data_IF_155918600458
#
_entry.id   IF_155918600458
#
_cell.length_a   1.000
_cell.length_b   1.000
_cell.length_c   1.000
_cell.angle_alpha   90.00
_cell.angle_beta   90.00
_cell.angle_gamma   90.00
#
_symmetry.space_group_name_H-M   'P 1'
#
loop_
_entity.id
_entity.type
_entity.pdbx_description
1 polymer ?
#
# COMPACT_ATOMS: atom_id res chain seq x y z
N UNK A 1 -35.98 -29.72 -1.56
CA UNK A 1 -36.32 -28.77 -0.58
C UNK A 1 -37.02 -27.79 -1.12
N UNK A 2 -37.46 -26.78 -0.55
CA UNK A 2 -38.24 -25.33 -1.11
C UNK A 2 -37.26 -24.46 -1.29
N UNK A 3 -37.28 -23.36 -2.26
CA UNK A 3 -36.28 -22.22 -2.32
C UNK A 3 -36.34 -20.98 -1.50
N UNK A 4 -37.22 -21.58 -0.55
CA UNK A 4 -37.07 -20.90 0.52
C UNK A 4 -36.50 -20.90 1.67
N UNK A 5 -36.09 -22.80 1.78
CA UNK A 5 -35.07 -22.99 2.78
C UNK A 5 -33.61 -22.87 2.21
N UNK A 6 -33.61 -23.30 0.99
CA UNK A 6 -32.64 -22.92 0.43
C UNK A 6 -32.04 -21.69 0.91
N UNK A 7 -32.55 -20.59 0.41
CA UNK A 7 -31.73 -19.21 0.49
C UNK A 7 -31.64 -18.81 1.95
N UNK A 8 -32.53 -19.32 2.98
CA UNK A 8 -32.17 -19.52 4.32
C UNK A 8 -31.18 -20.49 5.11
N UNK A 9 -30.96 -21.16 4.26
CA UNK A 9 -29.30 -22.18 4.17
C UNK A 9 -28.42 -21.84 3.53
N UNK A 10 -28.49 -20.68 2.74
CA UNK A 10 -27.33 -20.08 2.36
C UNK A 10 -27.53 -18.52 2.77
N UNK A 11 -28.16 -17.94 3.51
CA UNK A 11 -28.31 -16.73 4.12
C UNK A 11 -26.93 -16.70 4.98
N UNK A 12 -26.18 -15.88 4.85
CA UNK A 12 -24.51 -15.65 5.64
C UNK A 12 -23.72 -16.60 5.24
N UNK A 13 -23.91 -17.72 4.33
CA UNK A 13 -22.61 -18.39 3.73
C UNK A 13 -21.65 -17.34 3.08
N UNK A 14 -20.78 -16.97 3.91
CA UNK A 14 -19.31 -16.16 3.03
C UNK A 14 -19.14 -17.23 1.71
N UNK A 15 -19.59 -16.14 0.75
CA UNK A 15 -18.42 -16.83 -0.14
C UNK A 15 -17.21 -16.64 -0.77
N UNK A 16 -16.60 -17.96 -1.40
CA UNK A 16 -14.63 -17.44 -2.03
C UNK A 16 -14.74 -16.33 -2.65
N UNK A 17 -15.44 -15.88 -3.45
CA UNK A 17 -15.55 -14.16 -4.36
C UNK A 17 -15.64 -13.63 -3.51
N UNK A 18 -15.86 -12.93 -2.54
CA UNK A 18 -16.36 -12.42 -1.65
C UNK A 18 -15.17 -12.05 -1.14
N UNK A 19 -14.04 -12.90 -0.16
CA UNK A 19 -13.02 -13.61 -0.18
C UNK A 19 -11.61 -12.80 -0.55
N UNK A 20 -11.90 -13.69 -2.22
CA UNK A 20 -10.99 -12.71 -3.05
C UNK A 20 -10.97 -11.52 -3.91
N UNK A 21 -12.65 -11.07 -3.41
CA UNK A 21 -12.67 -9.58 -3.72
C UNK A 21 -11.97 -8.82 -2.63
N UNK A 22 -12.11 -9.12 -1.59
CA UNK A 22 -11.81 -8.53 -0.16
C UNK A 22 -10.53 -8.34 -0.06
N UNK A 23 -9.75 -9.51 -0.97
CA UNK A 23 -8.39 -9.66 -1.07
C UNK A 23 -7.91 -8.65 -1.75
N UNK A 24 -8.50 -8.67 -3.08
CA UNK A 24 -8.23 -7.82 -4.23
C UNK A 24 -8.49 -6.28 -3.65
N UNK A 25 -8.89 -5.42 -3.38
CA UNK A 25 -9.13 -4.35 -2.30
C UNK A 25 -8.13 -4.28 -1.27
N UNK A 26 -7.68 -5.23 -0.79
CA UNK A 26 -6.85 -4.90 0.47
C UNK A 26 -5.12 -4.62 -0.27
N UNK A 27 -5.23 -5.75 -1.21
CA UNK A 27 -3.79 -5.50 -2.39
C UNK A 27 -3.46 -4.08 -3.25
N UNK A 28 -4.51 -3.77 -3.58
CA UNK A 28 -4.79 -2.12 -4.09
C UNK A 28 -4.24 -1.10 -3.10
N UNK A 29 -4.49 -1.50 -2.14
CA UNK A 29 -4.15 -0.24 -0.74
C UNK A 29 -2.74 -0.36 -0.79
N UNK A 30 -2.11 -1.94 -0.73
CA UNK A 30 -1.01 -2.38 -0.42
C UNK A 30 0.40 -1.52 -1.89
N UNK A 31 -0.52 -1.58 -3.04
CA UNK A 31 0.02 -1.10 -4.06
C UNK A 31 -0.13 0.13 -4.49
N UNK A 32 -1.33 1.01 -3.88
CA UNK A 32 -1.36 2.70 -3.88
C UNK A 32 -0.45 3.07 -3.06
N UNK A 33 -0.15 2.19 -1.56
CA UNK A 33 0.50 2.90 -0.57
C UNK A 33 2.66 2.71 -0.96
N UNK A 34 2.88 1.99 -1.70
CA UNK A 34 4.24 1.24 -2.59
C UNK A 34 4.44 2.26 -3.67
N UNK A 35 3.49 2.83 -4.56
CA UNK A 35 3.05 4.05 -5.53
C UNK A 35 3.62 5.48 -4.49
N UNK A 36 2.80 5.77 -3.84
CA UNK A 36 3.47 7.05 -2.83
C UNK A 36 4.55 6.90 -2.31
N UNK A 37 4.80 5.94 -1.99
CA UNK A 37 6.54 5.98 -1.40
C UNK A 37 7.41 5.83 -2.71
N UNK A 38 7.29 5.56 -3.45
CA UNK A 38 8.27 5.41 -4.67
C UNK A 38 8.25 6.99 -5.46
N UNK A 39 6.90 7.30 -5.34
CA UNK A 39 6.70 8.82 -6.11
C UNK A 39 7.72 10.07 -5.21
N UNK A 40 7.49 10.04 -3.67
CA UNK A 40 8.03 10.63 -2.73
C UNK A 40 9.72 10.81 -2.93
N UNK A 41 10.28 9.47 -3.12
CA UNK A 41 11.80 8.88 -3.31
C UNK A 41 12.11 9.43 -4.60
N UNK A 42 11.13 9.45 -5.55
CA UNK A 42 11.84 10.25 -6.88
C UNK A 42 11.47 11.95 -6.51
N UNK A 43 10.45 12.48 -6.31
CA UNK A 43 10.03 13.54 -6.09
C UNK A 43 11.39 14.22 -5.16
N UNK A 44 11.91 13.24 -4.09
CA UNK A 44 12.83 14.09 -3.34
C UNK A 44 14.21 14.04 -3.64
N UNK A 45 14.41 13.14 -4.44
CA UNK A 45 16.03 13.06 -5.64
C UNK A 45 15.84 13.92 -6.28
N UNK A 46 14.76 14.15 -7.57
CA UNK A 46 14.62 15.70 -8.06
C UNK A 46 14.71 16.75 -7.41
N UNK A 47 14.65 17.33 -6.35
CA UNK A 47 14.36 18.34 -5.85
C UNK A 47 16.63 17.99 -4.86
N UNK A 48 16.44 17.23 -4.63
CA UNK A 48 18.06 16.87 -4.33
C UNK A 48 18.51 17.44 -5.35
N UNK A 49 18.39 16.92 -6.84
CA UNK A 49 19.42 17.33 -7.84
C UNK A 49 18.60 18.09 -8.71
N UNK A 50 18.12 19.26 -8.17
CA UNK A 50 17.45 20.36 -9.01
C UNK A 50 16.74 20.20 -10.09
N UNK A 51 16.34 18.78 -10.47
CA UNK A 51 15.42 18.41 -11.41
C UNK A 51 14.77 19.33 -11.85
N UNK A 52 14.07 20.33 -11.18
CA UNK A 52 12.87 21.11 -11.23
C UNK A 52 12.79 22.14 -11.63
N UNK A 53 14.42 22.41 -12.36
CA UNK A 53 14.68 23.54 -12.79
C UNK A 53 15.89 23.48 -13.55
N UNK A 54 16.34 22.50 -13.88
CA UNK A 54 17.43 21.84 -15.12
C UNK A 54 16.96 20.28 -14.74
N UNK A 55 15.81 19.89 -15.70
CA UNK A 55 15.43 18.55 -15.76
C UNK A 55 17.00 17.36 -16.20
N UNK A 56 17.00 16.51 -15.78
CA UNK A 56 17.24 15.67 -16.66
C UNK A 56 17.01 13.68 -16.67
N UNK A 57 16.09 14.12 -18.02
CA UNK A 57 14.94 12.99 -17.88
C UNK A 57 15.90 11.55 -17.95
N UNK A 58 17.36 11.26 -18.31
CA UNK A 58 18.02 10.12 -18.62
C UNK A 58 18.07 9.39 -16.74
N UNK A 59 18.89 10.29 -15.64
CA UNK A 59 18.71 10.17 -14.49
C UNK A 59 17.84 9.50 -13.93
N UNK A 60 16.50 10.79 -14.44
CA UNK A 60 15.12 10.35 -13.73
C UNK A 60 15.14 9.34 -13.86
N UNK A 61 14.73 8.73 -15.31
CA UNK A 61 14.40 7.29 -15.61
C UNK A 61 15.19 6.24 -14.56
N UNK A 62 16.53 6.67 -14.39
CA UNK A 62 17.30 5.23 -14.02
C UNK A 62 16.85 5.31 -12.53
N UNK A 63 16.51 6.43 -11.86
CA UNK A 63 16.02 6.45 -10.47
C UNK A 63 14.19 5.25 -10.59
N UNK A 64 14.00 5.86 -11.26
CA UNK A 64 11.81 5.64 -11.38
C UNK A 64 12.39 3.89 -12.00
N UNK A 65 13.19 3.45 -12.84
CA UNK A 65 14.02 1.91 -12.87
C UNK A 65 14.41 1.29 -11.84
N UNK A 66 14.84 2.28 -10.88
CA UNK A 66 15.65 1.53 -9.41
C UNK A 66 14.48 1.19 -8.63
N UNK A 67 13.29 2.23 -8.47
CA UNK A 67 12.21 1.99 -7.42
C UNK A 67 11.68 1.14 -7.98
N UNK A 68 11.00 0.85 -9.30
CA UNK A 68 10.10 -0.10 -10.12
C UNK A 68 10.83 -1.53 -9.49
N UNK A 69 12.00 -1.70 -9.27
CA UNK A 69 12.51 -3.42 -9.13
C UNK A 69 12.62 -3.14 -7.34
N UNK A 70 12.35 -1.77 -6.51
CA UNK A 70 12.77 -1.99 -5.10
C UNK A 70 11.84 -2.88 -4.12
N UNK A 71 11.90 -3.29 -3.31
CA UNK A 71 10.62 -3.74 -2.34
C UNK A 71 9.99 -2.95 -1.45
N UNK A 72 9.34 -2.77 -1.20
CA UNK A 72 8.79 -1.71 -0.69
C UNK A 72 9.67 -1.12 0.78
N UNK A 73 10.15 -2.27 1.50
CA UNK A 73 11.05 -2.04 2.49
C UNK A 73 12.52 -1.63 2.34
N UNK A 74 13.04 -1.56 1.08
CA UNK A 74 13.87 -1.09 0.52
C UNK A 74 14.04 0.79 0.32
N UNK A 75 12.49 0.89 -0.28
CA UNK A 75 11.95 2.18 -0.65
C UNK A 75 11.73 3.10 0.86
N UNK A 76 11.27 2.35 1.73
CA UNK A 76 11.37 2.92 3.13
C UNK A 76 12.69 3.28 3.80
N UNK A 77 14.24 2.22 3.37
CA UNK A 77 15.16 2.60 3.30
C UNK A 77 15.64 3.86 3.02
N UNK A 78 15.25 3.91 1.21
CA UNK A 78 15.98 4.94 0.41
C UNK A 78 15.56 6.44 0.77
N UNK A 79 13.74 6.39 1.38
CA UNK A 79 13.39 7.56 1.86
C UNK A 79 13.82 8.22 2.92
N UNK A 80 14.35 7.00 4.12
CA UNK A 80 15.34 7.75 5.21
C UNK A 80 16.34 8.51 4.86
N UNK A 81 17.31 8.52 3.99
CA UNK A 81 18.34 9.19 3.62
C UNK A 81 17.87 10.55 2.95
N UNK A 82 16.81 10.87 2.97
CA UNK A 82 16.15 12.21 2.78
C UNK A 82 15.28 12.90 3.83
N UNK A 83 14.13 12.06 4.84
CA UNK A 83 13.73 12.86 5.68
C UNK A 83 14.22 11.81 7.07
N UNK A 84 13.75 12.45 7.96
CA UNK A 84 13.68 12.15 9.23
C UNK A 84 11.46 11.79 9.71
N UNK A 85 10.93 10.32 9.83
CA UNK A 85 10.01 10.45 10.22
C UNK A 85 9.85 10.69 11.61
N UNK A 86 8.58 11.28 12.02
CA UNK A 86 8.47 11.21 13.45
C UNK A 86 7.79 9.92 13.81
N UNK A 87 7.93 9.88 15.04
CA UNK A 87 8.06 7.89 15.86
C UNK A 87 6.07 7.63 15.53
N UNK A 88 5.58 8.59 15.14
CA UNK A 88 3.78 7.80 15.09
C UNK A 88 3.50 7.32 13.18
N UNK A 89 4.46 8.17 12.77
CA UNK A 89 4.58 7.35 11.39
C UNK A 89 5.35 6.76 10.86
N UNK A 90 6.53 6.73 11.69
CA UNK A 90 7.62 6.06 11.71
C UNK A 90 7.17 4.10 11.98
N UNK A 91 6.30 4.02 13.14
CA UNK A 91 5.53 3.35 13.05
C UNK A 91 4.42 2.57 12.64
N UNK A 92 3.73 3.58 11.82
CA UNK A 92 2.98 3.26 10.88
C UNK A 92 3.29 2.72 9.52
N UNK A 93 4.47 3.01 8.91
CA UNK A 93 4.86 2.77 7.76
C UNK A 93 5.45 1.30 8.04
N UNK A 94 6.11 1.24 9.73
CA UNK A 94 6.75 -0.11 9.97
C UNK A 94 5.42 -1.27 10.25
N UNK A 95 3.82 -0.64 10.53
CA UNK A 95 2.95 -1.55 10.47
C UNK A 95 2.82 -1.68 9.20
N UNK A 96 2.41 -1.17 8.22
CA UNK A 96 1.90 -1.56 6.83
C UNK A 96 3.17 -2.38 5.76
N UNK A 97 4.33 -2.03 6.58
CA UNK A 97 5.39 -2.78 5.88
C UNK A 97 4.68 -4.63 6.07
N UNK A 98 4.80 -4.48 7.14
CA UNK A 98 4.29 -5.93 7.83
C UNK A 98 2.92 -6.35 7.12
N UNK A 99 2.05 -5.75 7.10
CA UNK A 99 0.84 -6.36 7.00
C UNK A 99 0.93 -6.00 5.07
N UNK A 100 1.32 -5.64 4.69
CA UNK A 100 1.84 -6.13 2.97
C UNK A 100 2.80 -7.40 2.92
N UNK A 101 3.58 -7.41 3.67
CA UNK A 101 4.47 -9.04 3.41
C UNK A 101 3.70 -9.89 3.93
N UNK A 102 2.85 -9.36 4.73
CA UNK A 102 1.55 -10.66 5.31
C UNK A 102 0.54 -10.72 3.81
N UNK A 103 0.08 -9.90 3.52
CA UNK A 103 -0.45 -9.84 2.18
C UNK A 103 -0.27 -10.65 1.43
N UNK A 104 0.69 -10.06 0.62
CA UNK A 104 1.64 -10.75 -0.37
C UNK A 104 2.18 -12.15 -0.31
N UNK A 105 2.61 -12.55 1.08
CA UNK A 105 3.87 -13.86 0.89
C UNK A 105 3.20 -15.25 1.95
N UNK A 106 2.21 -14.29 3.29
CA UNK A 106 1.58 -15.15 4.33
C UNK A 106 0.35 -15.34 4.63
N UNK A 107 -0.19 -14.68 3.76
CA UNK A 107 -1.82 -14.77 3.97
C UNK A 107 -3.23 -16.08 3.66
N UNK A 108 -2.61 -16.73 2.34
CA UNK A 108 -3.11 -18.16 2.55
C UNK A 108 -2.71 -19.08 2.71
N UNK A 109 -1.44 -18.94 2.99
CA UNK A 109 -0.27 -20.02 3.73
C UNK A 109 -0.67 -20.54 5.20
N UNK A 110 -1.03 -19.40 5.93
CA UNK A 110 -1.34 -18.91 7.74
C UNK A 110 -2.79 -19.40 7.88
N UNK A 111 -3.69 -19.08 6.62
CA UNK A 111 -5.07 -19.39 6.90
C UNK A 111 -5.23 -20.87 6.31
N UNK A 112 -4.73 -21.59 5.49
CA UNK A 112 -4.67 -22.93 5.38
C UNK A 112 -6.10 -23.50 4.71
N UNK A 113 -6.67 -24.32 5.52
CA UNK A 113 -8.02 -25.20 5.37
C UNK A 113 -9.43 -23.91 5.75
N UNK A 114 -9.12 -22.86 6.57
CA UNK A 114 -10.16 -22.05 7.08
C UNK A 114 -11.03 -21.69 5.54
N UNK A 115 -10.48 -21.31 4.39
CA UNK A 115 -11.07 -21.34 3.15
C UNK A 115 -12.11 -22.02 2.69
N UNK A 116 -11.73 -23.35 3.14
CA UNK A 116 -12.96 -24.74 2.76
C UNK A 116 -14.44 -24.55 3.84
N UNK A 117 -14.24 -23.29 4.92
CA UNK A 117 -15.65 -23.46 6.12
C UNK A 117 -15.87 -21.91 5.52
N UNK A 118 -17.23 -21.86 5.86
CA UNK A 118 -17.81 -20.18 5.91
C UNK A 118 -17.54 -19.77 7.04
N UNK A 119 -16.95 -20.23 8.45
CA UNK A 119 -16.63 -20.01 9.35
C UNK A 119 -15.25 -19.59 9.32
N UNK A 120 -14.36 -20.51 8.63
CA UNK A 120 -13.21 -19.78 8.52
C UNK A 120 -12.70 -18.54 7.39
N UNK A 121 -13.70 -18.47 6.20
CA UNK A 121 -13.70 -17.49 5.34
C UNK A 121 -14.32 -16.35 5.69
N UNK A 122 -15.14 -16.22 6.99
CA UNK A 122 -15.44 -15.15 7.87
C UNK A 122 -14.38 -14.51 8.54
N UNK A 123 -13.31 -15.05 9.26
CA UNK A 123 -12.38 -14.67 9.84
C UNK A 123 -11.29 -14.25 9.06
N UNK A 124 -10.96 -15.27 7.60
CA UNK A 124 -9.95 -14.99 6.80
C UNK A 124 -10.58 -13.16 6.22
N UNK A 125 -12.16 -12.94 5.97
CA UNK A 125 -12.66 -11.50 5.65
C UNK A 125 -12.22 -10.33 6.77
N UNK A 126 -11.98 -11.03 7.72
CA UNK A 126 -11.88 -10.37 9.32
C UNK A 126 -10.90 -9.43 9.14
N UNK A 127 -9.37 -10.82 9.23
CA UNK A 127 -7.92 -10.39 9.09
C UNK A 127 -7.60 -9.57 7.43
N UNK A 128 -8.53 -9.66 6.81
CA UNK A 128 -8.26 -9.14 5.46
C UNK A 128 -8.81 -7.26 5.45
N UNK A 129 -9.57 -7.07 6.26
CA UNK A 129 -10.60 -5.85 6.94
C UNK A 129 -9.62 -5.18 7.62
N UNK A 130 -8.83 -5.62 8.69
CA UNK A 130 -7.76 -5.14 9.51
C UNK A 130 -6.52 -5.07 8.54
N UNK A 131 -6.02 -5.77 8.25
CA UNK A 131 -4.83 -5.86 7.05
C UNK A 131 -4.84 -4.23 5.95
N UNK A 132 -6.34 -4.39 5.41
CA UNK A 132 -6.96 -3.17 4.45
C UNK A 132 -6.62 -1.77 5.44
N UNK A 133 -6.98 -1.53 6.57
CA UNK A 133 -7.11 -0.34 7.22
C UNK A 133 -5.99 -0.09 7.95
N UNK A 134 -5.36 -0.58 7.98
CA UNK A 134 -3.43 -0.07 8.52
C UNK A 134 -2.46 -0.08 7.36
N UNK A 135 -2.80 -0.89 5.93
CA UNK A 135 -2.27 -0.12 4.64
C UNK A 135 -3.30 1.08 3.79
N UNK A 136 -4.32 1.62 4.29
CA UNK A 136 -4.94 2.42 3.92
C UNK A 136 -4.98 3.92 4.66
N UNK A 137 -4.23 3.29 5.40
CA UNK A 137 -4.33 4.56 6.78
C UNK A 137 -2.77 4.76 6.27
N UNK A 138 -1.81 4.03 5.89
CA UNK A 138 0.25 4.45 6.07
C UNK A 138 -0.58 4.95 4.13
N UNK A 139 -0.85 4.37 3.12
CA UNK A 139 -1.64 5.03 2.03
C UNK A 139 -1.26 6.98 2.15
N UNK A 140 -2.76 7.03 3.25
CA UNK A 140 -3.35 8.23 3.51
C UNK A 140 -2.29 9.16 4.01
N UNK A 141 -1.33 8.82 4.22
CA UNK A 141 -0.36 9.41 5.16
C UNK A 141 0.58 9.77 3.66
N UNK A 142 1.39 8.84 3.12
CA UNK A 142 2.03 8.73 2.23
C UNK A 142 1.56 9.64 1.20
N UNK A 143 0.32 9.55 1.08
CA UNK A 143 -0.15 10.69 -0.60
C UNK A 143 -0.22 11.65 -0.21
N UNK A 144 -0.59 12.68 1.48
CA UNK A 144 -0.39 13.27 1.70
C UNK A 144 0.68 14.26 2.20
N UNK A 145 1.76 13.45 2.66
CA UNK A 145 3.58 13.91 2.03
C UNK A 145 3.38 14.54 0.54
N UNK A 146 3.57 13.14 -0.39
CA UNK A 146 3.67 13.87 -1.87
C UNK A 146 2.78 14.67 -1.92
N UNK A 147 1.72 15.04 -1.75
CA UNK A 147 0.60 16.41 -1.94
C UNK A 147 1.71 17.57 -1.55
N UNK A 148 2.24 17.52 -0.30
CA UNK A 148 2.67 18.64 0.71
C UNK A 148 3.65 18.88 -0.11
N UNK A 149 4.50 17.77 -0.76
CA UNK A 149 5.96 17.96 -1.30
C UNK A 149 5.62 18.02 -2.73
N UNK A 150 4.49 18.27 -3.63
CA UNK A 150 4.68 18.51 -5.01
C UNK A 150 4.50 20.09 -4.81
N UNK A 151 3.24 20.39 -3.94
CA UNK A 151 2.64 21.50 -3.71
C UNK A 151 4.37 22.86 -3.31
N UNK A 152 5.22 22.15 -2.53
CA UNK A 152 6.56 22.98 -2.11
C UNK A 152 7.62 23.11 -3.36
N UNK A 153 7.41 21.93 -4.06
CA UNK A 153 8.22 22.30 -5.69
C UNK A 153 7.44 23.26 -6.81
N UNK A 154 6.38 23.36 -7.02
CA UNK A 154 5.75 24.16 -7.74
C UNK A 154 6.15 25.13 -7.22
N UNK A 155 5.52 26.21 -6.10
CA UNK A 155 5.77 27.16 -5.45
C UNK A 155 7.45 27.86 -5.64
N UNK A 156 8.46 26.47 -5.80
CA UNK A 156 9.78 26.72 -6.12
C UNK A 156 9.71 27.09 -7.42
N UNK A 157 8.74 26.53 -8.33
CA UNK A 157 9.56 26.89 -9.84
C UNK A 157 8.54 28.35 -10.42
N UNK A 158 7.72 28.61 -9.60
CA UNK A 158 6.73 29.68 -9.83
C UNK A 158 7.59 31.08 -9.61
N UNK A 159 8.46 31.10 -8.48
CA UNK A 159 9.41 31.60 -8.10
C UNK A 159 10.55 32.53 -8.60
N UNK A 160 11.16 32.08 -10.02
CA UNK A 160 12.05 32.16 -10.73
C UNK A 160 11.70 33.16 -11.84
#
# INVERSE_FOLDING_TARGET
MCRAQLEKEYEGMVERHELYAKFGITAEAAQLFETELGTLVLALEGLKNDWHTSPDPNTARKVLDRIDRSTLGRTLVDLRQYITFEANLEKCFSSALKSRNLLMHGFFERHSFKIQTDAGRREMIADLKNLHEELFVAWQAASKLTAILMAAISHRTDGQ
#
